data_IF_417192174148
#
_entry.id   IF_417192174148
#
_cell.length_a   1.000
_cell.length_b   1.000
_cell.length_c   1.000
_cell.angle_alpha   90.00
_cell.angle_beta   90.00
_cell.angle_gamma   90.00
#
_symmetry.space_group_name_H-M   'P 1'
#
loop_
_entity.id
_entity.type
_entity.pdbx_description
1 polymer ?
#
# COMPACT_ATOMS: atom_id res chain seq x y z
N UNK A 1 -5.12 -21.35 -16.78
CA UNK A 1 -3.88 -20.19 -16.82
C UNK A 1 -3.73 -19.86 -15.30
N UNK A 2 -2.93 -19.98 -14.33
CA UNK A 2 -2.39 -19.52 -13.25
C UNK A 2 -3.48 -18.13 -12.97
N UNK A 3 -3.91 -17.35 -12.06
CA UNK A 3 -4.64 -16.02 -11.76
C UNK A 3 -2.91 -15.62 -12.05
N UNK A 4 -3.13 -13.81 -12.20
CA UNK A 4 -2.13 -13.01 -12.63
C UNK A 4 -1.80 -11.77 -11.34
N UNK A 5 -1.30 -11.54 -10.63
CA UNK A 5 -0.78 -10.28 -9.97
C UNK A 5 -0.03 -9.86 -10.37
N UNK A 6 -0.16 -7.95 -10.92
CA UNK A 6 0.84 -7.51 -10.95
C UNK A 6 0.60 -6.37 -9.56
N UNK A 7 2.22 -6.31 -9.57
CA UNK A 7 2.45 -5.16 -8.86
C UNK A 7 2.96 -3.71 -9.61
N UNK A 8 2.56 -2.88 -9.39
CA UNK A 8 2.55 -1.45 -10.55
C UNK A 8 3.59 -0.82 -9.93
N UNK A 9 4.85 -0.10 -10.91
CA UNK A 9 5.43 0.76 -10.67
C UNK A 9 5.17 1.93 -10.32
N UNK A 10 6.30 2.90 -9.51
CA UNK A 10 7.00 2.60 -9.17
C UNK A 10 7.60 1.54 -7.81
N UNK A 11 8.13 0.48 -7.94
CA UNK A 11 8.04 -0.16 -6.58
C UNK A 11 9.58 -0.23 -5.81
N UNK A 12 8.82 0.22 -4.68
CA UNK A 12 9.73 0.65 -3.18
C UNK A 12 10.93 -0.58 -2.98
N UNK A 13 11.99 -0.71 -2.90
CA UNK A 13 12.91 -1.94 -2.74
C UNK A 13 12.37 -2.73 -1.10
N UNK A 14 11.50 -1.90 -0.37
CA UNK A 14 10.65 -2.62 0.79
C UNK A 14 9.87 -3.22 0.32
N UNK A 15 8.95 -3.27 -0.75
CA UNK A 15 8.23 -3.93 -1.77
C UNK A 15 8.58 -5.41 -2.39
N UNK A 16 9.85 -4.91 -2.74
CA UNK A 16 11.00 -5.96 -3.47
C UNK A 16 11.28 -7.03 -2.49
N UNK A 17 11.40 -7.04 -1.20
CA UNK A 17 11.63 -8.08 -0.22
C UNK A 17 10.19 -8.71 0.12
N UNK A 18 9.06 -8.37 -0.31
CA UNK A 18 7.75 -9.12 0.11
C UNK A 18 7.57 -10.04 -0.73
N UNK A 19 7.82 -9.93 -1.98
CA UNK A 19 7.39 -10.64 -2.93
C UNK A 19 8.49 -12.11 -2.96
N UNK A 20 8.89 -12.70 -2.16
CA UNK A 20 9.21 -14.24 -2.20
C UNK A 20 8.56 -14.97 -1.01
N UNK A 21 8.08 -13.90 0.12
CA UNK A 21 7.11 -14.41 0.59
C UNK A 21 5.29 -14.04 0.39
N UNK A 22 5.55 -13.80 -0.67
CA UNK A 22 3.62 -13.80 -1.56
C UNK A 22 3.77 -15.10 -2.39
N UNK A 23 4.85 -15.36 -3.07
CA UNK A 23 4.82 -16.43 -3.54
C UNK A 23 4.74 -18.07 -3.21
N UNK A 24 5.24 -17.69 -1.82
CA UNK A 24 4.98 -18.95 -0.83
C UNK A 24 3.61 -19.26 -0.29
N UNK A 25 3.25 -18.02 0.25
CA UNK A 25 1.66 -17.74 0.65
C UNK A 25 0.68 -17.77 -0.23
N UNK A 26 0.82 -17.59 -1.95
CA UNK A 26 -0.32 -17.56 -3.14
C UNK A 26 0.42 -18.47 -3.90
N UNK A 27 0.65 -19.83 -3.37
CA UNK A 27 1.15 -21.29 -4.79
C UNK A 27 0.11 -21.19 -5.80
N UNK A 28 0.80 -21.40 -6.96
CA UNK A 28 -0.10 -21.04 -8.11
C UNK A 28 -1.11 -19.57 -8.74
N UNK A 29 -0.07 -18.27 -8.31
CA UNK A 29 -0.12 -17.02 -8.56
C UNK A 29 1.06 -17.15 -9.46
N UNK A 30 0.77 -16.32 -10.64
CA UNK A 30 2.09 -15.21 -11.63
C UNK A 30 1.97 -14.04 -10.97
N UNK A 31 3.24 -13.95 -10.22
CA UNK A 31 3.25 -12.47 -9.92
C UNK A 31 4.40 -11.46 -10.62
N UNK A 32 3.66 -10.70 -11.32
CA UNK A 32 4.75 -9.43 -12.04
C UNK A 32 4.93 -8.44 -11.07
N UNK A 33 6.34 -8.40 -11.62
CA UNK A 33 6.71 -7.14 -11.23
C UNK A 33 7.45 -6.38 -12.30
N UNK A 34 6.92 -5.62 -12.63
CA UNK A 34 7.27 -4.59 -14.42
C UNK A 34 7.93 -3.56 -13.42
N UNK A 35 9.40 -3.19 -13.98
CA UNK A 35 9.72 -1.85 -13.56
C UNK A 35 9.51 -0.49 -14.60
N UNK A 36 8.85 -0.98 -15.25
CA UNK A 36 8.51 0.44 -16.29
C UNK A 36 7.38 0.54 -16.60
N UNK A 37 6.07 1.48 -17.18
CA UNK A 37 5.06 1.31 -16.95
C UNK A 37 4.18 0.97 -18.62
N UNK A 38 5.22 0.44 -19.37
CA UNK A 38 5.56 0.05 -20.81
C UNK A 38 5.03 -1.63 -20.36
N UNK A 39 5.87 -1.99 -19.81
CA UNK A 39 6.26 -3.21 -18.90
C UNK A 39 4.54 -3.47 -18.28
N UNK A 40 4.43 -2.52 -17.56
CA UNK A 40 2.98 -2.74 -16.91
C UNK A 40 1.97 -3.14 -17.80
N UNK A 41 1.88 -1.95 -18.79
CA UNK A 41 0.79 -2.48 -19.95
C UNK A 41 0.50 -3.85 -20.39
N UNK A 42 1.67 -4.39 -20.79
CA UNK A 42 1.67 -5.37 -21.26
C UNK A 42 1.45 -7.06 -20.25
N UNK A 43 1.57 -6.68 -19.27
CA UNK A 43 1.51 -7.35 -18.19
C UNK A 43 -0.15 -7.37 -17.98
N UNK A 44 -0.61 -6.24 -17.31
CA UNK A 44 -2.19 -6.10 -17.44
C UNK A 44 -2.92 -6.80 -17.84
N UNK A 45 -3.03 -6.65 -19.68
CA UNK A 45 -3.17 -7.18 -20.49
C UNK A 45 -4.28 -8.92 -20.05
N UNK A 46 -3.68 -9.58 -18.97
CA UNK A 46 -3.82 -10.86 -18.20
C UNK A 46 -3.53 -10.99 -17.55
N UNK A 47 -3.92 -9.96 -16.28
CA UNK A 47 -3.89 -10.03 -14.88
C UNK A 47 -5.48 -9.99 -13.99
N UNK A 48 -5.34 -10.84 -13.26
CA UNK A 48 -6.14 -10.59 -12.43
C UNK A 48 -6.70 -9.77 -11.59
N UNK A 49 -5.26 -9.54 -10.94
CA UNK A 49 -5.24 -8.88 -9.87
C UNK A 49 -4.02 -7.50 -9.63
N UNK A 50 -4.13 -6.78 -9.12
CA UNK A 50 -2.92 -5.69 -9.49
C UNK A 50 -3.07 -4.87 -7.98
N UNK A 51 -1.75 -4.38 -7.39
CA UNK A 51 -1.46 -3.49 -6.64
C UNK A 51 -0.46 -2.49 -7.32
N UNK A 52 -1.28 -0.94 -6.20
CA UNK A 52 -0.39 0.52 -7.07
C UNK A 52 -1.11 1.37 -7.16
N UNK A 53 -0.66 2.47 -8.05
CA UNK A 53 -1.58 3.40 -8.63
C UNK A 53 -1.37 2.96 -9.91
N UNK A 54 -2.98 3.05 -10.30
CA UNK A 54 -3.61 2.71 -11.60
C UNK A 54 -3.56 4.37 -11.94
N UNK A 55 -3.56 4.34 -13.65
CA UNK A 55 -3.63 5.50 -14.45
C UNK A 55 -4.65 5.03 -15.63
N UNK A 56 -5.48 6.49 -16.11
CA UNK A 56 -6.50 6.06 -17.63
C UNK A 56 -5.67 4.60 -18.66
N UNK A 57 -4.33 5.16 -18.50
CA UNK A 57 -3.64 3.95 -19.44
C UNK A 57 -3.76 2.69 -19.20
N UNK A 58 -3.28 2.67 -17.81
CA UNK A 58 -2.93 1.43 -17.49
C UNK A 58 -4.30 0.19 -17.11
N UNK A 59 -5.69 1.15 -16.56
CA UNK A 59 -6.73 0.53 -16.87
C UNK A 59 -7.41 0.10 -17.73
N UNK A 60 -7.12 0.95 -18.60
CA UNK A 60 -7.88 0.79 -20.65
C UNK A 60 -6.77 -0.48 -20.26
N UNK A 61 -5.68 -1.38 -20.41
CA UNK A 61 -4.67 -2.08 -20.67
C UNK A 61 -5.12 -3.49 -19.78
N UNK A 62 -5.97 -3.31 -18.72
CA UNK A 62 -6.35 -3.90 -17.77
C UNK A 62 -7.98 -4.77 -18.16
N UNK A 63 -8.36 -5.76 -19.18
CA UNK A 63 -9.81 -5.86 -19.43
C UNK A 63 -9.81 -6.94 -18.57
N UNK A 64 -9.42 -7.77 -18.11
CA UNK A 64 -9.97 -8.92 -17.26
C UNK A 64 -9.50 -8.56 -15.56
N UNK A 65 -8.95 -7.18 -14.70
CA UNK A 65 -8.30 -7.29 -13.95
C UNK A 65 -9.99 -7.33 -13.12
N UNK A 66 -9.92 -7.89 -11.61
CA UNK A 66 -11.02 -8.34 -11.02
C UNK A 66 -10.81 -7.24 -9.45
N UNK A 67 -9.63 -7.29 -8.96
CA UNK A 67 -9.68 -6.91 -8.15
C UNK A 67 -8.08 -5.34 -7.86
N UNK A 68 -7.89 -4.53 -7.87
CA UNK A 68 -6.96 -3.76 -6.97
C UNK A 68 -7.16 -3.59 -6.01
N UNK A 69 -5.40 -3.39 -5.45
CA UNK A 69 -5.18 -3.01 -4.27
C UNK A 69 -4.30 -1.72 -4.29
N UNK A 70 -5.14 -0.59 -3.37
CA UNK A 70 -4.83 0.82 -3.71
C UNK A 70 -3.17 0.87 -2.72
N UNK A 71 -2.16 1.64 -2.81
CA UNK A 71 -0.80 1.16 -2.14
C UNK A 71 -0.98 1.94 -0.52
N UNK A 72 -2.30 2.70 -0.62
CA UNK A 72 -2.66 3.82 0.96
C UNK A 72 -3.66 3.47 1.64
N UNK A 73 -3.74 3.29 2.75
CA UNK A 73 -5.52 3.60 3.44
C UNK A 73 -6.51 4.66 2.78
N UNK A 74 -5.64 6.62 2.86
CA UNK A 74 -6.74 6.94 2.37
C UNK A 74 -5.47 7.36 0.87
N UNK A 75 -5.72 7.14 -0.27
CA UNK A 75 -5.40 7.72 -1.27
C UNK A 75 -5.55 8.83 -1.67
N UNK A 76 -4.45 9.44 -2.29
CA UNK A 76 -4.39 10.76 -2.72
C UNK A 76 -6.00 11.01 -4.12
N UNK A 77 -5.89 12.58 -4.05
CA UNK A 77 -6.69 13.36 -4.62
C UNK A 77 -6.52 13.08 -6.06
N UNK A 78 -7.26 12.64 -6.53
CA UNK A 78 -7.78 11.78 -8.16
C UNK A 78 -7.13 10.74 -8.32
N UNK A 79 -7.03 9.74 -7.56
CA UNK A 79 -6.77 8.87 -7.16
C UNK A 79 -8.32 7.53 -8.10
N UNK A 80 -9.18 7.87 -7.74
CA UNK A 80 -10.24 7.76 -8.48
C UNK A 80 -10.74 8.17 -9.47
N UNK A 81 -10.22 8.25 -10.55
CA UNK A 81 -10.95 8.85 -11.66
C UNK A 81 -11.70 8.37 -12.64
N UNK A 82 -12.37 8.63 -13.26
CA UNK A 82 -13.60 8.68 -14.21
C UNK A 82 -13.66 6.72 -14.60
N UNK A 83 -12.26 6.71 -15.24
CA UNK A 83 -12.13 5.45 -16.37
C UNK A 83 -11.96 3.95 -14.96
N UNK A 84 -11.45 4.39 -13.91
CA UNK A 84 -11.27 3.67 -12.66
C UNK A 84 -12.64 2.88 -11.87
N UNK A 85 -13.57 4.26 -12.23
CA UNK A 85 -15.12 4.07 -11.63
C UNK A 85 -15.72 3.32 -12.35
N UNK A 86 -15.82 3.46 -13.36
CA UNK A 86 -16.59 2.88 -14.69
C UNK A 86 -15.99 0.86 -14.80
N UNK A 87 -14.66 0.95 -14.42
CA UNK A 87 -14.59 -0.26 -14.93
C UNK A 87 -14.93 -1.05 -13.61
N UNK A 88 -15.25 -2.66 -14.07
CA UNK A 88 -15.83 -3.57 -13.11
C UNK A 88 -14.87 -3.62 -11.88
N UNK A 89 -13.66 -3.72 -11.79
CA UNK A 89 -13.06 -4.13 -10.93
C UNK A 89 -13.17 -3.58 -9.54
N UNK A 90 -12.87 -3.94 -8.32
CA UNK A 90 -13.00 -3.92 -6.98
C UNK A 90 -11.84 -3.55 -6.30
N UNK A 91 -12.16 -2.17 -5.98
CA UNK A 91 -10.51 -1.59 -5.46
C UNK A 91 -10.67 -1.52 -4.12
N UNK A 92 -9.94 -1.97 -3.40
CA UNK A 92 -9.83 -1.68 -1.53
C UNK A 92 -8.56 -1.27 -1.64
N UNK A 93 -8.30 -0.61 -0.24
CA UNK A 93 -7.24 -0.09 0.36
C UNK A 93 -6.76 -0.57 2.05
N UNK A 94 -6.00 -0.06 1.96
CA UNK A 94 -5.89 -0.67 3.86
C UNK A 94 -6.39 0.58 4.84
N UNK A 95 -7.49 1.00 4.80
CA UNK A 95 -8.74 1.73 5.71
C UNK A 95 -8.46 0.77 7.30
N UNK A 96 -8.49 1.56 8.02
CA UNK A 96 -8.66 1.33 9.63
C UNK A 96 -7.07 0.06 10.17
N UNK A 97 -6.25 -0.48 9.44
CA UNK A 97 -5.39 -1.18 9.91
C UNK A 97 -3.93 -0.17 11.02
N UNK A 98 -4.27 0.97 10.65
CA UNK A 98 -3.10 1.81 11.47
C UNK A 98 -3.59 2.71 12.54
N UNK A 99 -5.54 2.42 13.02
CA UNK A 99 -5.92 2.99 13.92
C UNK A 99 -5.50 2.71 15.37
N UNK A 100 -5.02 1.55 15.60
CA UNK A 100 -4.44 1.48 17.01
C UNK A 100 -3.24 2.12 17.15
N UNK A 101 -2.55 1.68 16.11
CA UNK A 101 -1.01 1.96 16.42
C UNK A 101 -1.05 3.78 16.94
N UNK A 102 -1.99 4.35 15.71
CA UNK A 102 -1.53 5.65 15.66
C UNK A 102 -2.32 6.42 16.90
N UNK A 103 -3.80 6.04 17.51
CA UNK A 103 -4.66 6.38 18.56
C UNK A 103 -3.39 6.54 20.02
N UNK A 104 -3.05 5.45 19.66
CA UNK A 104 -1.62 4.69 20.87
C UNK A 104 -0.44 5.73 21.13
N UNK A 105 0.16 5.94 19.76
CA UNK A 105 0.76 7.18 19.68
C UNK A 105 0.53 8.39 19.79
N UNK A 106 -0.45 8.88 19.63
CA UNK A 106 -1.35 10.34 19.84
C UNK A 106 -1.35 10.24 21.23
N UNK A 107 -1.64 9.49 21.84
CA UNK A 107 -1.90 9.38 23.40
C UNK A 107 -0.92 9.46 24.32
N UNK A 108 0.30 8.80 23.74
CA UNK A 108 1.14 8.66 24.17
C UNK A 108 2.22 9.89 24.11
N UNK A 109 2.01 10.68 23.20
CA UNK A 109 2.72 12.12 23.07
C UNK A 109 1.59 13.32 23.93
N UNK A 110 0.73 12.93 24.14
CA UNK A 110 -0.11 14.08 24.96
C UNK A 110 0.16 13.78 26.20
N UNK A 111 0.27 12.52 26.60
CA UNK A 111 0.58 12.03 28.17
C UNK A 111 2.44 12.69 28.57
N UNK A 112 2.81 12.54 26.95
CA UNK A 112 4.58 13.11 27.79
C UNK A 112 4.48 14.13 28.18
N UNK A 113 3.76 15.16 27.45
CA UNK A 113 3.24 16.51 26.95
C UNK A 113 3.07 17.31 28.44
N UNK A 114 1.97 16.51 28.93
CA UNK A 114 0.81 17.27 30.09
C UNK A 114 1.87 16.43 31.28
N UNK A 115 2.70 15.51 31.51
CA UNK A 115 3.03 14.66 32.58
C UNK A 115 4.79 15.59 32.65
N UNK A 116 4.66 16.17 31.63
CA UNK A 116 6.93 16.89 31.50
C UNK A 116 7.62 15.72 31.62
N UNK A 117 7.50 14.18 31.23
CA UNK A 117 8.02 13.40 30.83
C UNK A 117 9.66 13.59 30.63
N UNK A 118 9.99 14.89 29.61
CA UNK A 118 11.44 14.89 29.40
C UNK A 118 12.29 16.03 30.49
N UNK A 119 11.11 16.86 30.88
CA UNK A 119 11.83 17.19 32.39
C UNK A 119 12.52 16.17 32.80
N UNK A 120 11.17 15.79 34.17
CA UNK A 120 11.58 14.67 34.96
C UNK A 120 12.74 13.86 34.24
N UNK A 121 13.09 13.06 32.63
CA UNK A 121 14.56 12.42 32.35
C UNK A 121 15.57 13.73 32.50
N UNK A 122 15.27 14.48 32.05
CA UNK A 122 16.33 15.59 32.11
C UNK A 122 16.89 15.47 33.74
N UNK A 123 16.28 16.11 34.33
CA UNK A 123 16.62 15.86 35.89
C UNK A 123 17.11 14.63 36.64
N UNK A 124 16.27 13.56 36.26
CA UNK A 124 16.42 12.12 36.54
C UNK A 124 18.51 11.82 35.68
N UNK A 125 18.46 12.29 34.60
CA UNK A 125 20.16 12.09 34.05
C UNK A 125 21.31 13.42 34.96
N UNK A 126 20.32 14.35 35.33
CA UNK A 126 21.42 14.98 36.03
C UNK A 126 21.60 15.15 37.70
N UNK A 127 20.83 14.10 38.43
CA UNK A 127 20.63 13.66 39.69
C UNK A 127 20.03 14.58 40.38
N UNK A 128 19.25 15.57 39.79
CA UNK A 128 18.20 16.38 40.45
C UNK A 128 16.79 16.20 40.81
N UNK A 129 16.73 15.74 42.34
CA UNK A 129 15.54 15.78 42.55
C UNK A 129 14.75 16.71 43.46
#
# INVERSE_FOLDING_TARGET
>A
MPNKFVFLPPQSNFFAAWIPRLLDSAPGWDIATPKTEQQALKELANADAAYGTMTPELIAAAPKLRWLQAPAAAPDAGYYFDELIAHPTKVTNFREIYNDHISVQILTYMLNFTKHFNFYRDQQSERKY
#
